data_IF_892237581485
#
_entry.id   IF_892237581485
#
_cell.length_a   1.000
_cell.length_b   1.000
_cell.length_c   1.000
_cell.angle_alpha   90.00
_cell.angle_beta   90.00
_cell.angle_gamma   90.00
#
_symmetry.space_group_name_H-M   'P 1'
#
loop_
_entity.id
_entity.type
_entity.pdbx_description
1 polymer ?
#
# COMPACT_ATOMS: atom_id res chain seq x y z
N UNK A 1 -20.89 6.14 0.72
CA UNK A 1 -20.54 5.65 -0.58
C UNK A 1 -20.03 4.75 -0.42
N UNK A 2 -20.40 3.23 -0.38
CA UNK A 2 -19.30 1.89 -0.28
C UNK A 2 -18.25 2.11 -0.70
N UNK A 3 -16.45 2.01 -0.66
CA UNK A 3 -15.53 2.08 -1.44
C UNK A 3 -15.75 0.77 -2.75
N UNK A 4 -16.58 -0.11 -2.85
CA UNK A 4 -16.90 -1.19 -3.96
C UNK A 4 -17.72 -0.64 -4.81
N UNK A 5 -18.61 0.02 -4.52
CA UNK A 5 -19.39 1.17 -5.36
C UNK A 5 -18.87 2.48 -6.09
N UNK A 6 -17.37 2.76 -5.78
CA UNK A 6 -17.05 4.17 -6.44
C UNK A 6 -16.58 3.82 -7.41
N UNK A 7 -17.56 5.15 -8.08
CA UNK A 7 -17.27 5.16 -9.96
C UNK A 7 -16.81 6.68 -9.88
N UNK A 8 -15.58 7.62 -8.75
CA UNK A 8 -15.31 8.56 -9.51
C UNK A 8 -14.27 8.98 -9.98
N UNK A 9 -13.64 7.58 -10.84
CA UNK A 9 -12.30 7.77 -11.88
C UNK A 9 -12.74 6.61 -12.69
N UNK A 10 -13.67 7.73 -14.04
CA UNK A 10 -14.24 7.04 -15.07
C UNK A 10 -13.46 5.95 -15.76
N UNK A 11 -12.00 6.69 -15.64
CA UNK A 11 -10.94 5.68 -16.44
C UNK A 11 -10.88 4.45 -15.93
N UNK A 12 -10.72 4.22 -14.64
CA UNK A 12 -10.42 3.09 -13.95
C UNK A 12 -11.72 2.32 -13.47
N UNK A 13 -13.05 3.11 -13.69
CA UNK A 13 -14.18 2.13 -13.35
C UNK A 13 -14.96 1.21 -15.21
N UNK A 14 -14.32 2.27 -15.76
CA UNK A 14 -14.42 1.74 -17.17
C UNK A 14 -13.25 0.76 -17.17
N UNK A 15 -12.10 0.31 -16.91
CA UNK A 15 -11.29 -0.29 -17.12
C UNK A 15 -10.88 -1.36 -16.96
N UNK A 16 -11.64 -1.69 -15.46
CA UNK A 16 -12.38 -2.58 -14.17
C UNK A 16 -13.29 -3.41 -15.19
N UNK A 17 -14.43 -2.76 -15.87
CA UNK A 17 -16.19 -3.39 -16.39
C UNK A 17 -14.79 -4.55 -18.03
N UNK A 18 -13.78 -3.62 -18.32
CA UNK A 18 -13.71 -4.40 -19.66
C UNK A 18 -12.92 -5.15 -19.06
N UNK A 19 -12.01 -5.27 -18.06
CA UNK A 19 -11.22 -6.46 -17.19
C UNK A 19 -12.40 -7.45 -17.10
N UNK A 20 -13.20 -7.12 -16.43
CA UNK A 20 -14.03 -7.86 -15.97
C UNK A 20 -14.51 -8.99 -16.75
N UNK A 21 -15.28 -8.26 -17.96
CA UNK A 21 -15.36 -9.05 -19.08
C UNK A 21 -14.30 -10.01 -19.67
N UNK A 22 -12.72 -9.87 -19.79
CA UNK A 22 -12.42 -10.82 -19.72
C UNK A 22 -11.40 -11.76 -18.66
N UNK A 23 -11.94 -11.13 -17.50
CA UNK A 23 -11.45 -11.99 -16.57
C UNK A 23 -12.82 -12.41 -15.72
N UNK A 24 -13.70 -13.29 -16.06
CA UNK A 24 -15.09 -13.43 -15.10
C UNK A 24 -14.71 -13.86 -13.72
N UNK A 25 -14.16 -14.52 -13.45
CA UNK A 25 -13.86 -14.68 -12.25
C UNK A 25 -12.87 -13.94 -11.49
N UNK A 26 -12.24 -13.21 -12.31
CA UNK A 26 -11.78 -11.62 -11.19
C UNK A 26 -12.70 -10.98 -10.32
N UNK A 27 -12.16 -10.47 -9.05
CA UNK A 27 -12.58 -9.46 -8.72
C UNK A 27 -12.98 -8.40 -9.12
N UNK A 28 -12.00 -7.32 -10.00
CA UNK A 28 -12.20 -6.51 -10.88
C UNK A 28 -13.14 -5.28 -10.26
N UNK A 29 -12.86 -4.93 -8.84
CA UNK A 29 -13.87 -3.78 -8.05
C UNK A 29 -12.52 -2.97 -7.57
N UNK A 30 -12.85 -2.13 -6.65
CA UNK A 30 -12.13 -1.41 -6.22
C UNK A 30 -11.81 -2.58 -4.93
N UNK A 31 -10.61 -2.00 -4.50
CA UNK A 31 -9.96 -3.42 -3.09
C UNK A 31 -9.96 -2.34 -2.18
N UNK A 32 -10.56 -2.60 -0.90
CA UNK A 32 -10.06 -2.43 0.37
C UNK A 32 -8.70 -3.02 1.05
N UNK A 33 -8.49 -2.26 2.11
CA UNK A 33 -7.40 -2.55 2.59
C UNK A 33 -7.62 -3.43 3.98
N UNK A 34 -6.88 -4.77 4.36
CA UNK A 34 -7.54 -6.13 4.87
C UNK A 34 -6.56 -6.03 5.97
N UNK A 35 -6.57 -6.83 7.12
CA UNK A 35 -5.78 -6.55 8.38
C UNK A 35 -6.65 -6.33 9.63
N UNK A 36 -6.35 -6.78 11.16
CA UNK A 36 -6.78 -6.12 11.80
C UNK A 36 -6.98 -4.97 12.29
N UNK A 37 -8.10 -4.28 12.85
CA UNK A 37 -8.26 -2.54 12.89
C UNK A 37 -7.44 -2.39 14.49
N UNK A 38 -7.07 -3.44 14.94
CA UNK A 38 -6.21 -2.95 16.12
C UNK A 38 -4.64 -3.27 16.04
N UNK A 39 -4.09 -3.19 14.46
CA UNK A 39 -2.93 -3.40 14.10
C UNK A 39 -1.97 -2.52 14.19
N UNK A 40 -1.20 -1.78 15.03
CA UNK A 40 0.09 -1.26 15.22
C UNK A 40 1.01 -0.85 13.71
N UNK A 41 1.20 -1.47 13.02
CA UNK A 41 1.45 -1.70 11.82
C UNK A 41 0.57 -1.56 10.17
N UNK A 42 1.12 -0.72 9.41
CA UNK A 42 -0.04 -0.68 8.72
C UNK A 42 0.76 -0.44 7.43
N UNK A 43 0.52 -1.33 6.17
CA UNK A 43 1.37 -1.21 4.76
C UNK A 43 0.69 -0.79 3.86
N UNK A 44 1.37 0.28 2.76
CA UNK A 44 0.76 1.03 1.99
C UNK A 44 1.25 0.64 0.63
N UNK A 45 0.80 0.12 -0.21
CA UNK A 45 1.08 -0.13 -2.20
C UNK A 45 0.88 0.83 -2.42
N UNK A 46 1.04 0.88 -4.50
CA UNK A 46 0.60 1.96 -4.91
C UNK A 46 -0.68 1.52 -5.19
N UNK A 47 -1.22 0.65 -5.45
CA UNK A 47 -2.56 0.31 -6.28
C UNK A 47 -2.77 -1.73 -6.61
N UNK A 48 -3.70 -2.01 -6.86
CA UNK A 48 -3.93 -3.60 -6.96
C UNK A 48 -3.03 -3.77 -8.22
N UNK A 49 -2.50 -5.36 -8.09
CA UNK A 49 -1.85 -5.56 -9.47
C UNK A 49 -2.72 -6.39 -10.37
N UNK A 50 -2.87 -6.66 -11.46
CA UNK A 50 -3.62 -7.42 -12.65
C UNK A 50 -3.94 -8.78 -11.96
N UNK A 51 -3.14 -9.40 -11.83
CA UNK A 51 -3.34 -11.33 -11.39
C UNK A 51 -2.96 -11.33 -9.89
N UNK A 52 -2.83 -10.25 -8.96
CA UNK A 52 -2.76 -10.09 -7.86
C UNK A 52 -4.32 -9.36 -7.24
N UNK A 53 -4.12 -8.37 -6.41
CA UNK A 53 -5.15 -7.66 -5.48
C UNK A 53 -6.46 -7.40 -6.69
N UNK A 54 -6.40 -6.77 -7.84
CA UNK A 54 -7.65 -7.49 -9.01
C UNK A 54 -8.15 -8.33 -9.19
N UNK A 55 -7.41 -9.49 -9.13
CA UNK A 55 -8.05 -10.88 -9.26
C UNK A 55 -8.84 -11.26 -7.57
N UNK A 56 -8.13 -11.16 -6.81
CA UNK A 56 -8.65 -11.56 -6.23
C UNK A 56 -9.37 -11.20 -4.77
N UNK A 57 -9.01 -9.46 -4.85
CA UNK A 57 -9.95 -8.53 -4.20
C UNK A 57 -9.54 -8.16 -2.72
N UNK A 58 -8.14 -8.98 -2.26
CA UNK A 58 -7.27 -8.46 -0.86
C UNK A 58 -5.82 -8.19 -1.53
N UNK A 59 -5.04 -7.10 -0.99
CA UNK A 59 -4.31 -6.39 -1.30
C UNK A 59 -2.72 -7.41 -0.90
N UNK A 60 -2.12 -7.35 -1.76
CA UNK A 60 -0.69 -8.07 -1.77
C UNK A 60 -1.03 -9.70 -2.02
N UNK A 61 -1.67 -10.33 -2.40
CA UNK A 61 -2.06 -11.50 -2.81
C UNK A 61 -2.07 -11.64 -4.55
N UNK A 62 -1.22 -12.86 -4.27
CA UNK A 62 -1.01 -13.84 -5.45
C UNK A 62 -0.34 -13.23 -7.06
N UNK A 63 0.50 -12.32 -6.22
CA UNK A 63 1.32 -12.00 -7.55
C UNK A 63 3.23 -11.94 -6.53
N UNK A 64 4.06 -11.62 -7.16
CA UNK A 64 5.33 -11.67 -6.74
C UNK A 64 5.69 -10.99 -5.99
N UNK A 65 5.37 -9.24 -5.48
CA UNK A 65 5.40 -8.46 -4.73
C UNK A 65 4.40 -9.08 -3.50
N UNK A 66 3.16 -9.61 -3.45
CA UNK A 66 2.55 -9.78 -2.88
C UNK A 66 3.53 -11.31 -1.78
N UNK A 67 3.62 -12.36 -2.87
CA UNK A 67 4.27 -13.23 -1.94
C UNK A 67 5.38 -13.24 -1.37
N UNK A 68 6.61 -12.61 -1.89
CA UNK A 68 7.63 -12.13 -1.19
C UNK A 68 7.58 -11.24 -0.13
N UNK A 69 6.44 -9.78 0.20
CA UNK A 69 5.91 -9.42 0.69
C UNK A 69 5.47 -10.39 2.26
N UNK A 70 4.54 -11.27 1.96
CA UNK A 70 4.05 -12.08 2.83
C UNK A 70 5.14 -13.18 3.78
N UNK A 71 5.90 -13.68 2.67
CA UNK A 71 6.90 -14.47 3.01
C UNK A 71 7.99 -13.92 4.19
N UNK A 72 8.66 -12.35 3.56
CA UNK A 72 9.40 -12.33 4.74
C UNK A 72 8.64 -11.41 6.03
N UNK A 73 7.69 -11.51 6.42
CA UNK A 73 6.57 -10.74 7.50
C UNK A 73 6.45 -12.08 8.25
N UNK A 74 6.13 -13.29 7.71
CA UNK A 74 5.88 -14.78 8.24
C UNK A 74 7.34 -15.13 8.59
N UNK A 75 8.56 -14.74 8.30
CA UNK A 75 9.33 -14.85 8.60
C UNK A 75 10.13 -14.18 10.01
N UNK A 76 9.90 -13.27 10.24
CA UNK A 76 10.21 -12.18 11.37
C UNK A 76 9.09 -11.81 12.35
N UNK A 77 7.92 -12.93 12.11
CA UNK A 77 6.91 -13.23 13.13
C UNK A 77 6.03 -11.95 13.20
N UNK A 78 5.65 -11.22 12.03
CA UNK A 78 4.91 -10.07 12.36
C UNK A 78 3.57 -10.41 11.33
N UNK A 79 2.74 -11.00 12.47
CA UNK A 79 1.55 -11.21 11.88
C UNK A 79 0.44 -10.41 12.20
N UNK A 80 0.24 -9.33 12.96
CA UNK A 80 -0.48 -8.58 12.63
C UNK A 80 -0.28 -7.20 12.40
N UNK A 81 -0.77 -6.96 11.21
CA UNK A 81 -0.46 -5.94 10.39
C UNK A 81 -1.97 -5.49 9.40
N UNK A 82 -2.12 -3.92 9.02
CA UNK A 82 -3.00 -3.73 8.12
C UNK A 82 -2.52 -3.20 6.69
N UNK A 83 -2.98 -3.67 5.65
CA UNK A 83 -2.46 -3.33 4.67
C UNK A 83 -3.78 -2.98 3.77
N UNK A 84 -3.18 -1.91 2.58
CA UNK A 84 -3.51 -1.67 1.75
C UNK A 84 -2.78 -0.74 0.76
N UNK A 85 -3.28 0.11 -0.72
CA UNK A 85 -2.96 0.19 -1.41
C UNK A 85 -3.34 2.29 -1.31
N UNK A 86 -2.73 2.76 -1.62
CA UNK A 86 -2.97 4.46 -2.12
C UNK A 86 -4.29 4.57 -3.16
N UNK A 87 -3.89 3.74 -4.15
CA UNK A 87 -5.36 3.79 -5.11
C UNK A 87 -5.86 2.33 -5.21
N UNK A 88 -7.34 2.44 -4.92
CA UNK A 88 -7.76 0.78 -4.96
C UNK A 88 -8.31 -0.02 -5.98
N UNK A 89 -8.34 1.17 -7.51
CA UNK A 89 -8.47 0.25 -8.65
C UNK A 89 -7.37 -0.33 -9.01
N UNK A 90 -7.35 -1.21 -9.94
CA UNK A 90 -6.21 -1.55 -10.57
C UNK A 90 -5.82 -0.58 -11.79
N UNK A 91 -4.82 0.48 -11.97
CA UNK A 91 -4.91 1.20 -13.08
C UNK A 91 -3.96 0.57 -14.76
N UNK A 92 -4.41 1.19 -15.24
CA UNK A 92 -3.73 0.72 -16.81
C UNK A 92 -2.17 1.21 -16.66
N UNK A 93 -1.43 0.07 -17.12
CA UNK A 93 -0.09 -0.06 -16.66
C UNK A 93 0.40 0.07 -15.49
N UNK A 94 -0.18 0.23 -14.56
CA UNK A 94 0.34 0.11 -13.23
C UNK A 94 0.35 1.82 -13.25
N UNK A 95 0.14 2.79 -13.79
CA UNK A 95 0.13 4.05 -13.44
C UNK A 95 -1.30 5.18 -13.36
N UNK A 96 -1.41 5.07 -11.98
CA UNK A 96 -2.42 6.06 -12.10
C UNK A 96 -2.19 7.47 -11.62
N UNK A 97 -2.93 8.67 -12.63
CA UNK A 97 -3.02 9.56 -12.61
C UNK A 97 -2.49 10.41 -11.36
N UNK A 98 -2.78 11.76 -11.61
CA UNK A 98 -2.28 12.78 -10.19
C UNK A 98 -4.36 12.47 -9.51
N UNK A 99 -5.34 12.73 -10.73
CA UNK A 99 -6.98 12.88 -10.27
C UNK A 99 -7.15 11.41 -9.38
N UNK A 100 -6.87 10.37 -10.30
CA UNK A 100 -6.96 8.74 -9.76
C UNK A 100 -6.37 9.20 -8.12
N UNK A 101 -5.12 9.08 -7.66
CA UNK A 101 -4.50 8.71 -6.66
C UNK A 101 -5.49 10.26 -5.88
N UNK A 102 -5.55 11.63 -5.90
CA UNK A 102 -6.00 12.60 -5.36
C UNK A 102 -7.68 11.88 -5.03
N UNK A 103 -8.52 11.43 -5.71
CA UNK A 103 -10.01 10.42 -5.32
C UNK A 103 -9.84 9.50 -4.27
N UNK A 104 -8.64 9.01 -4.24
CA UNK A 104 -8.49 7.81 -3.58
C UNK A 104 -8.07 8.38 -1.92
N UNK A 105 -7.42 9.37 -2.05
CA UNK A 105 -6.88 10.02 -0.76
C UNK A 105 -7.94 10.03 0.73
N UNK A 106 -9.16 10.08 0.62
CA UNK A 106 -10.12 10.25 1.33
C UNK A 106 -10.56 8.68 1.71
N UNK A 107 -10.32 8.06 0.96
CA UNK A 107 -10.62 6.31 1.27
C UNK A 107 -9.26 5.84 2.13
N UNK A 108 -8.13 6.45 1.96
CA UNK A 108 -6.67 5.77 2.53
C UNK A 108 -7.20 6.37 3.73
N UNK A 109 -6.99 7.94 4.16
CA UNK A 109 -7.54 8.64 5.36
C UNK A 109 -8.46 8.00 5.91
N UNK A 110 -9.63 7.38 6.03
CA UNK A 110 -10.84 6.93 6.39
C UNK A 110 -10.51 5.79 7.00
N UNK A 111 -9.25 4.89 6.43
CA UNK A 111 -9.04 3.98 6.71
C UNK A 111 -7.96 3.65 7.86
N UNK A 112 -6.95 4.77 7.52
CA UNK A 112 -5.78 5.31 8.48
C UNK A 112 -6.91 5.82 9.90
N UNK A 113 -7.34 6.07 10.03
CA UNK A 113 -8.04 6.75 10.80
C UNK A 113 -9.44 5.59 11.88
N UNK A 114 -9.63 4.55 10.78
CA UNK A 114 -9.80 3.62 11.77
C UNK A 114 -8.91 2.46 12.74
N UNK A 115 -8.08 2.86 12.55
CA UNK A 115 -6.74 1.90 12.95
C UNK A 115 -6.08 2.69 14.65
N UNK A 116 -7.04 2.37 15.41
CA UNK A 116 -6.65 3.40 16.91
C UNK A 116 -5.69 3.41 17.33
N UNK A 117 -4.52 2.06 16.99
CA UNK A 117 -3.35 1.55 18.04
C UNK A 117 -2.33 1.48 16.75
N UNK A 118 -2.59 2.20 15.49
CA UNK A 118 -1.67 2.59 14.50
C UNK A 118 -0.30 3.34 14.93
N UNK A 119 0.85 2.54 15.24
CA UNK A 119 2.31 3.19 15.67
C UNK A 119 3.59 3.89 14.25
N UNK A 120 3.09 2.98 13.51
CA UNK A 120 3.96 2.96 11.89
C UNK A 120 2.90 2.73 10.94
N UNK A 121 2.85 3.16 9.87
CA UNK A 121 2.88 3.16 8.55
C UNK A 121 4.28 3.03 7.63
N UNK A 122 4.59 1.59 6.75
CA UNK A 122 5.13 1.44 6.19
C UNK A 122 4.76 1.48 4.36
N UNK A 123 5.30 2.03 3.77
CA UNK A 123 4.94 2.46 2.46
C UNK A 123 5.94 1.45 1.72
N UNK A 124 5.39 1.27 0.71
CA UNK A 124 6.21 0.22 -0.55
C UNK A 124 5.99 1.23 -2.12
N UNK A 125 7.52 2.14 -2.31
CA UNK A 125 7.43 2.55 -3.36
C UNK A 125 7.07 4.21 -2.94
N UNK A 126 7.42 5.02 -4.02
CA UNK A 126 7.87 6.40 -3.80
C UNK A 126 6.01 7.18 -4.03
N UNK A 127 5.49 6.77 -4.56
CA UNK A 127 3.73 6.54 -5.05
C UNK A 127 3.16 6.85 -3.72
N UNK A 128 3.20 6.26 -3.03
CA UNK A 128 2.40 5.15 -1.91
C UNK A 128 2.52 6.40 -1.08
N UNK A 129 4.15 6.38 -0.84
CA UNK A 129 5.14 7.43 0.51
C UNK A 129 4.37 8.91 -0.21
N UNK A 130 4.39 9.34 -1.21
CA UNK A 130 3.88 10.41 -1.49
C UNK A 130 1.95 11.23 -0.98
N UNK A 131 1.54 9.86 -1.01
CA UNK A 131 0.17 9.92 -0.73
C UNK A 131 0.36 9.58 0.71
N UNK A 132 1.06 9.10 1.40
CA UNK A 132 0.83 8.97 3.11
C UNK A 132 1.14 10.76 3.30
N UNK A 133 2.03 11.15 3.07
CA UNK A 133 2.73 12.86 3.27
C UNK A 133 1.55 14.08 3.00
N UNK A 134 0.97 13.25 1.54
CA UNK A 134 -0.69 14.25 1.28
C UNK A 134 -1.09 14.11 2.31
N UNK A 135 -1.80 12.76 2.58
CA UNK A 135 -3.03 12.63 3.68
C UNK A 135 -2.70 13.29 5.06
N UNK A 136 -1.19 13.15 5.51
CA UNK A 136 -0.79 14.16 6.83
C UNK A 136 -0.24 15.30 6.53
N UNK A 137 -0.72 16.18 5.53
CA UNK A 137 -1.08 17.47 5.23
C UNK A 137 0.96 18.26 5.31
N UNK A 138 1.71 17.18 4.89
CA UNK A 138 3.04 17.32 4.76
C UNK A 138 3.56 17.93 3.42
N UNK A 139 5.12 18.21 3.69
CA UNK A 139 5.03 18.94 2.06
C UNK A 139 6.45 17.96 1.49
N UNK A 140 6.03 16.90 0.12
CA UNK A 140 6.60 16.14 -0.49
C UNK A 140 8.17 17.00 -1.27
N UNK A 141 8.71 18.27 -0.87
CA UNK A 141 9.26 19.12 -1.31
C UNK A 141 10.51 19.23 0.09
N UNK A 142 9.81 19.20 0.91
CA UNK A 142 10.57 18.88 2.65
C UNK A 142 11.01 17.32 2.86
N UNK A 143 10.07 16.58 2.19
CA UNK A 143 10.45 14.94 2.87
C UNK A 143 10.48 14.55 1.50
N UNK A 144 11.65 14.57 1.02
CA UNK A 144 11.88 13.75 -0.32
C UNK A 144 11.87 12.43 -0.10
N UNK A 145 11.40 11.47 -1.26
CA UNK A 145 11.03 9.70 -0.77
C UNK A 145 12.92 9.34 -0.76
N UNK A 146 13.44 8.75 0.11
CA UNK A 146 14.55 7.88 0.63
C UNK A 146 14.19 6.17 0.67
N UNK A 147 14.71 5.34 0.35
CA UNK A 147 14.56 4.01 1.02
C UNK A 147 15.11 4.18 1.87
N UNK A 148 14.39 3.04 3.31
CA UNK A 148 14.77 3.05 4.65
C UNK A 148 14.73 4.56 5.47
N UNK A 149 14.03 5.90 5.11
CA UNK A 149 13.72 6.71 5.86
C UNK A 149 12.68 7.01 6.76
N UNK A 150 12.85 7.64 7.86
CA UNK A 150 12.29 7.47 9.09
C UNK A 150 11.63 9.05 9.31
N UNK A 151 10.26 9.36 9.12
CA UNK A 151 9.87 10.44 9.57
C UNK A 151 8.49 10.30 10.48
N UNK A 152 8.29 11.41 11.39
CA UNK A 152 7.40 11.26 12.19
C UNK A 152 6.43 11.83 11.46
N UNK A 153 5.17 11.89 11.42
CA UNK A 153 4.10 12.13 11.25
C UNK A 153 3.19 12.39 12.27
N UNK A 154 3.17 12.24 13.19
CA UNK A 154 3.04 13.37 14.38
C UNK A 154 3.52 12.24 15.85
N UNK A 155 3.16 12.68 17.16
CA UNK A 155 3.87 12.20 18.08
C UNK A 155 3.67 10.97 18.36
N UNK A 156 2.98 10.47 17.69
CA UNK A 156 2.68 9.25 17.86
C UNK A 156 2.71 8.19 16.86
N UNK A 157 2.59 8.44 15.58
CA UNK A 157 3.09 7.37 14.57
C UNK A 157 3.90 8.18 13.65
N UNK A 158 4.31 7.02 13.12
CA UNK A 158 5.69 7.04 12.21
C UNK A 158 5.79 6.30 10.71
N UNK A 159 6.51 7.07 9.92
CA UNK A 159 6.20 6.82 8.36
C UNK A 159 7.85 5.76 8.17
N UNK A 160 8.48 4.88 7.56
CA UNK A 160 8.97 4.31 7.28
C UNK A 160 8.69 4.26 5.60
N UNK A 161 9.85 4.64 4.72
CA UNK A 161 9.80 4.55 3.40
C UNK A 161 10.58 3.49 2.88
N UNK A 162 9.62 2.35 2.02
CA UNK A 162 10.65 1.54 1.26
C UNK A 162 10.51 1.69 -0.46
N UNK A 163 11.57 1.04 -1.11
CA UNK A 163 11.77 1.01 -2.33
C UNK A 163 10.19 -0.20 -2.76
N UNK A 164 9.56 -0.34 -3.58
CA UNK A 164 8.69 -1.32 -4.39
C UNK A 164 9.38 -2.44 -4.06
N UNK A 165 8.81 -3.69 -3.84
CA UNK A 165 9.23 -4.82 -3.50
C UNK A 165 8.80 -6.13 -5.56
N UNK A 166 9.04 -5.13 -5.41
CA UNK A 166 8.40 -5.63 -7.82
C UNK A 166 9.31 -6.74 -8.08
N UNK A 167 9.08 -7.74 -8.76
CA UNK A 167 10.18 -8.21 -9.46
C UNK A 167 10.82 -7.32 -10.53
N UNK A 168 10.69 -6.41 -11.00
CA UNK A 168 11.58 -5.09 -11.33
C UNK A 168 12.46 -4.99 -10.85
N UNK A 169 12.38 -4.57 -9.54
CA UNK A 169 13.32 -3.76 -8.59
C UNK A 169 14.57 -4.88 -8.45
N UNK A 170 13.80 -6.27 -7.67
CA UNK A 170 14.63 -7.51 -7.73
C UNK A 170 15.79 -7.86 -9.05
N UNK A 171 14.88 -7.87 -9.90
CA UNK A 171 15.74 -8.10 -10.77
C UNK A 171 17.08 -7.11 -11.22
N UNK A 172 16.66 -6.02 -11.10
CA UNK A 172 17.69 -5.48 -11.14
C UNK A 172 18.80 -4.92 -10.05
N UNK A 173 18.83 -5.66 -9.24
CA UNK A 173 19.43 -4.94 -7.80
C UNK A 173 18.71 -4.13 -6.73
N UNK A 174 17.72 -2.92 -7.30
CA UNK A 174 17.59 -2.06 -6.82
C UNK A 174 17.37 -1.70 -5.60
N UNK A 175 16.93 -3.34 -5.36
CA UNK A 175 15.67 -3.81 -3.99
C UNK A 175 16.32 -5.49 -3.61
N UNK A 176 16.31 -5.79 -2.41
CA UNK A 176 16.58 -7.18 -2.20
C UNK A 176 15.40 -7.49 -0.86
N UNK A 177 15.35 -8.76 -0.95
CA UNK A 177 14.64 -9.43 0.41
C UNK A 177 14.91 -8.91 1.66
N UNK A 178 16.68 -9.03 1.47
CA UNK A 178 16.87 -8.25 2.92
C UNK A 178 17.04 -6.81 3.41
N UNK A 179 16.58 -6.03 2.55
CA UNK A 179 16.28 -4.61 2.35
C UNK A 179 14.89 -4.99 2.70
N UNK A 180 13.99 -5.70 2.19
CA UNK A 180 12.48 -5.47 2.62
C UNK A 180 12.12 -6.02 4.35
N UNK A 181 13.22 -6.86 4.60
CA UNK A 181 13.41 -7.40 5.51
C UNK A 181 13.77 -6.35 7.09
N UNK A 182 14.34 -5.66 6.77
CA UNK A 182 15.17 -4.86 7.18
C UNK A 182 14.13 -4.17 7.77
N UNK A 183 13.80 -3.51 6.63
CA UNK A 183 12.52 -2.22 6.67
C UNK A 183 11.16 -2.69 7.73
N UNK A 184 10.93 -3.65 7.57
CA UNK A 184 9.99 -4.25 8.95
C UNK A 184 10.57 -4.36 10.45
N UNK A 185 11.85 -5.25 10.61
CA UNK A 185 12.25 -5.13 11.60
C UNK A 185 13.11 -3.91 12.37
N UNK A 186 12.45 -2.69 11.92
CA UNK A 186 12.94 -1.09 12.13
C UNK A 186 11.14 -0.99 12.55
N UNK A 187 10.50 -1.18 11.74
CA UNK A 187 9.10 -0.82 11.81
C UNK A 187 8.38 -1.76 13.49
N UNK A 188 8.96 -2.94 13.72
CA UNK A 188 8.68 -3.77 14.67
C UNK A 188 9.34 -3.15 16.31
N UNK A 189 10.64 -2.93 15.82
CA UNK A 189 11.62 -1.57 17.03
C UNK A 189 10.76 -0.55 17.48
N UNK A 190 10.27 0.21 16.44
CA UNK A 190 9.45 1.33 16.99
C UNK A 190 8.02 0.97 17.29
N UNK A 191 7.71 -0.17 17.14
CA UNK A 191 5.95 -0.76 17.78
C UNK A 191 6.59 -0.94 19.55
N UNK A 192 7.45 -1.96 19.86
CA UNK A 192 8.04 -2.51 20.93
C UNK A 192 8.67 -1.59 21.96
N UNK A 193 9.28 -0.53 21.48
CA UNK A 193 10.00 0.18 22.05
C UNK A 193 9.31 2.30 22.10
N UNK A 194 8.48 2.45 21.81
CA UNK A 194 7.64 3.71 21.94
C UNK A 194 6.15 3.45 22.03
#
# INVERSE_FOLDING_TARGET
MLIHDCTKCSRLHLHLKELKKKFPSYHCKPVTGSGKLSSMVCIVGLAPGLHGANKTGVPFTNDFSGILLREVLHEINLNDFFITNAVRCFPKNNKPSANEKNNCQKFTQKELNKLKKLRVIVTLGEIAYKQIIKVYGLSSNVHKFKHGNIIKLNDQLTLISSYHCSKLNINTGKFSRHMLKDIFLKAMKIVNYG
#
